data_IF_012239609669
#
_entry.id   IF_012239609669
#
_cell.length_a   1.000
_cell.length_b   1.000
_cell.length_c   1.000
_cell.angle_alpha   90.00
_cell.angle_beta   90.00
_cell.angle_gamma   90.00
#
_symmetry.space_group_name_H-M   'P 1'
#
loop_
_entity.id
_entity.type
_entity.pdbx_description
1 polymer ?
#
# COMPACT_ATOMS: atom_id res chain seq x y z
N UNK A 1 28.28 -25.84 5.92
CA UNK A 1 27.42 -24.78 5.50
C UNK A 1 27.12 -25.06 4.13
N UNK A 2 25.75 -24.21 3.99
CA UNK A 2 25.35 -24.43 2.64
C UNK A 2 25.77 -23.38 1.56
N UNK A 3 25.98 -23.89 0.36
CA UNK A 3 26.64 -22.76 -0.55
C UNK A 3 25.50 -22.20 -0.87
N UNK A 4 25.94 -20.46 -0.86
CA UNK A 4 24.84 -19.89 -1.81
C UNK A 4 25.00 -19.24 -2.98
N UNK A 5 24.49 -19.65 -4.06
CA UNK A 5 25.02 -19.50 -5.30
C UNK A 5 23.90 -18.25 -5.93
N UNK A 6 24.36 -16.85 -6.32
CA UNK A 6 23.52 -15.84 -6.91
C UNK A 6 24.24 -15.83 -8.64
N UNK A 7 23.04 -15.57 -9.29
CA UNK A 7 22.98 -15.10 -10.43
C UNK A 7 23.11 -13.38 -10.55
N UNK A 8 24.30 -12.57 -10.74
CA UNK A 8 24.02 -11.21 -11.28
C UNK A 8 24.07 -10.83 -12.58
N UNK A 9 23.07 -10.27 -12.86
CA UNK A 9 22.30 -9.82 -14.30
C UNK A 9 23.08 -8.14 -13.81
N UNK A 10 23.84 -7.27 -14.83
CA UNK A 10 24.11 -6.40 -14.64
C UNK A 10 23.85 -5.58 -16.32
N UNK A 11 22.90 -4.70 -16.49
CA UNK A 11 22.71 -3.78 -17.55
C UNK A 11 23.37 -2.52 -17.72
N UNK A 12 23.76 -2.26 -19.02
CA UNK A 12 24.67 -1.00 -19.48
C UNK A 12 23.76 -0.69 -20.16
N UNK A 13 23.28 0.64 -20.53
CA UNK A 13 23.19 1.69 -21.50
C UNK A 13 24.30 1.99 -21.91
N UNK A 14 24.06 2.32 -23.49
CA UNK A 14 25.50 2.52 -23.63
C UNK A 14 24.96 3.96 -24.70
N UNK A 15 25.40 5.51 -23.72
CA UNK A 15 24.79 6.07 -24.37
C UNK A 15 26.48 7.03 -24.91
N UNK A 16 25.95 7.84 -26.63
CA UNK A 16 27.50 7.95 -26.89
C UNK A 16 29.14 7.42 -27.17
N UNK A 17 28.66 6.14 -26.51
CA UNK A 17 29.85 5.21 -26.72
C UNK A 17 30.18 4.86 -25.25
N UNK A 18 29.81 5.45 -24.01
CA UNK A 18 29.94 5.03 -22.56
C UNK A 18 29.19 4.46 -22.18
N UNK A 19 29.64 3.48 -21.90
CA UNK A 19 28.45 2.48 -20.47
C UNK A 19 28.16 3.34 -19.40
N UNK A 20 26.75 2.97 -18.71
CA UNK A 20 26.74 3.68 -17.82
C UNK A 20 25.31 2.48 -17.12
N UNK A 21 25.93 2.41 -16.07
CA UNK A 21 24.91 0.54 -15.37
C UNK A 21 23.48 1.46 -14.96
N UNK A 22 23.07 0.76 -15.33
CA UNK A 22 21.25 0.95 -15.31
C UNK A 22 20.78 0.04 -14.30
N UNK A 23 20.72 -0.58 -14.02
CA UNK A 23 20.32 -1.75 -13.10
C UNK A 23 21.54 -3.07 -12.85
N UNK A 24 21.39 -3.60 -11.67
CA UNK A 24 22.05 -4.64 -11.26
C UNK A 24 20.72 -5.62 -10.58
N UNK A 25 20.33 -6.64 -11.02
CA UNK A 25 19.79 -7.72 -10.76
C UNK A 25 20.38 -8.52 -9.56
N UNK A 26 20.30 -9.32 -8.55
CA UNK A 26 21.39 -10.49 -8.36
C UNK A 26 19.79 -11.51 -7.34
N UNK A 27 19.68 -12.41 -8.11
CA UNK A 27 19.00 -13.64 -7.69
C UNK A 27 19.74 -14.80 -6.76
N UNK A 28 19.06 -15.28 -6.14
CA UNK A 28 19.83 -16.63 -5.12
C UNK A 28 19.42 -17.41 -6.57
N UNK A 29 20.34 -18.46 -6.91
CA UNK A 29 20.33 -19.46 -7.57
C UNK A 29 20.11 -21.24 -6.27
N UNK A 30 20.68 -20.88 -5.39
CA UNK A 30 21.43 -22.02 -4.53
C UNK A 30 21.25 -21.39 -3.41
N UNK A 31 20.63 -21.98 -2.33
CA UNK A 31 21.38 -22.16 -0.51
C UNK A 31 21.10 -21.06 -0.01
N UNK A 32 20.24 -20.34 -0.21
CA UNK A 32 19.43 -18.82 0.70
C UNK A 32 18.08 -19.05 -0.09
N UNK A 33 17.64 -18.83 0.79
CA UNK A 33 15.85 -18.30 0.08
C UNK A 33 15.82 -16.37 0.19
N UNK A 34 15.90 -16.23 -1.02
CA UNK A 34 15.33 -15.00 -0.98
C UNK A 34 14.07 -14.72 -1.21
N UNK A 35 13.62 -13.33 -0.77
CA UNK A 35 12.00 -13.43 -1.08
C UNK A 35 10.76 -13.78 -2.07
N UNK A 36 11.95 -13.30 -3.37
CA UNK A 36 11.09 -13.56 -4.62
C UNK A 36 11.35 -15.37 -4.64
N UNK A 37 12.14 -15.99 -4.36
CA UNK A 37 12.25 -17.12 -4.71
C UNK A 37 11.49 -17.61 -3.80
N UNK A 38 10.98 -17.62 -2.02
CA UNK A 38 9.78 -17.89 -1.08
C UNK A 38 8.32 -17.41 -1.87
N UNK A 39 8.29 -16.38 -2.44
CA UNK A 39 6.93 -16.16 -2.49
C UNK A 39 6.55 -17.23 -3.65
N UNK A 40 7.01 -16.76 -5.18
CA UNK A 40 7.56 -17.88 -6.23
C UNK A 40 6.63 -19.41 -5.56
N UNK A 41 7.70 -20.27 -4.84
CA UNK A 41 7.34 -21.40 -3.79
C UNK A 41 6.04 -21.50 -3.09
N UNK A 42 5.56 -20.17 -3.06
CA UNK A 42 3.97 -20.30 -2.42
C UNK A 42 2.52 -19.92 -3.14
N UNK A 43 3.04 -19.11 -4.22
CA UNK A 43 2.23 -19.02 -4.84
C UNK A 43 2.08 -20.32 -6.10
N UNK A 44 3.15 -21.03 -6.45
CA UNK A 44 3.13 -22.35 -7.15
C UNK A 44 1.84 -23.38 -6.02
N UNK A 45 2.42 -23.40 -5.01
CA UNK A 45 1.61 -24.30 -3.84
C UNK A 45 0.20 -23.71 -4.13
N UNK A 46 -0.24 -22.64 -4.25
CA UNK A 46 -1.71 -21.86 -3.78
C UNK A 46 -2.40 -21.97 -5.51
N UNK A 47 -1.70 -22.66 -6.38
CA UNK A 47 -2.25 -23.06 -8.00
C UNK A 47 -2.40 -21.30 -8.52
N UNK A 48 -1.82 -20.20 -8.09
CA UNK A 48 -1.32 -19.62 -9.49
C UNK A 48 -0.47 -20.36 -10.69
N UNK A 49 -0.72 -19.94 -11.63
CA UNK A 49 0.47 -19.96 -12.53
C UNK A 49 1.14 -18.74 -13.04
N UNK A 50 2.24 -19.10 -13.60
CA UNK A 50 3.18 -18.42 -14.17
C UNK A 50 2.52 -18.07 -15.62
N UNK A 51 2.29 -16.79 -15.64
CA UNK A 51 2.40 -15.83 -17.02
C UNK A 51 3.69 -15.40 -17.22
N UNK A 52 4.54 -15.61 -17.85
CA UNK A 52 6.12 -15.91 -18.29
C UNK A 52 6.05 -14.46 -19.55
N UNK A 53 5.36 -13.23 -18.99
CA UNK A 53 6.16 -12.10 -19.61
C UNK A 53 6.68 -11.39 -19.06
N UNK A 54 8.20 -12.23 -18.65
CA UNK A 54 9.45 -11.59 -17.57
C UNK A 54 10.06 -10.10 -18.65
N UNK A 55 9.27 -9.20 -18.87
CA UNK A 55 9.92 -8.26 -19.00
C UNK A 55 11.41 -7.74 -18.55
N UNK A 56 12.29 -8.25 -19.62
CA UNK A 56 13.60 -8.20 -18.69
C UNK A 56 14.06 -7.19 -18.82
N UNK A 57 13.38 -5.90 -19.17
CA UNK A 57 13.77 -4.55 -19.14
C UNK A 57 13.03 -4.05 -17.69
N UNK A 58 12.02 -4.22 -17.66
CA UNK A 58 11.14 -3.43 -15.94
C UNK A 58 11.11 -4.74 -15.17
N UNK A 59 12.08 -6.06 -15.42
CA UNK A 59 12.36 -6.80 -13.90
C UNK A 59 10.79 -6.67 -13.26
N UNK A 60 9.77 -7.51 -13.48
CA UNK A 60 8.79 -7.82 -12.76
C UNK A 60 8.56 -9.42 -13.28
N UNK A 61 7.66 -9.84 -12.59
CA UNK A 61 7.06 -11.32 -12.72
C UNK A 61 5.41 -11.40 -12.39
N UNK A 62 5.01 -11.78 -13.54
CA UNK A 62 3.26 -11.32 -13.52
C UNK A 62 2.59 -13.40 -13.23
N UNK A 63 1.92 -12.91 -12.16
CA UNK A 63 0.82 -13.90 -12.01
C UNK A 63 -0.74 -14.02 -12.26
N UNK A 64 -1.13 -15.21 -12.40
CA UNK A 64 -2.50 -15.43 -12.86
C UNK A 64 -3.14 -16.42 -12.57
N UNK A 65 -4.43 -16.92 -11.40
CA UNK A 65 -4.95 -17.97 -11.58
C UNK A 65 -5.37 -18.99 -12.57
N UNK A 66 -5.28 -20.43 -12.50
CA UNK A 66 -5.05 -21.21 -13.18
C UNK A 66 -6.60 -21.17 -14.33
N UNK A 67 -7.61 -21.24 -13.72
CA UNK A 67 -9.08 -20.68 -14.10
C UNK A 67 -9.57 -19.29 -13.58
N UNK A 68 -9.01 -18.31 -13.82
CA UNK A 68 -9.49 -16.88 -13.76
C UNK A 68 -10.57 -16.65 -13.91
N UNK A 69 -11.63 -15.74 -13.36
CA UNK A 69 -13.27 -15.39 -13.42
C UNK A 69 -13.33 -14.69 -14.16
N UNK A 70 -14.47 -14.84 -15.18
CA UNK A 70 -15.00 -14.06 -16.26
C UNK A 70 -14.14 -12.60 -16.32
N UNK A 71 -13.24 -12.09 -17.23
CA UNK A 71 -13.38 -10.58 -17.12
C UNK A 71 -11.66 -10.31 -16.39
N UNK A 72 -11.23 -11.43 -16.04
CA UNK A 72 -9.80 -11.49 -15.04
C UNK A 72 -8.33 -10.28 -16.13
N UNK A 73 -8.21 -9.54 -15.32
CA UNK A 73 -6.83 -9.01 -16.20
C UNK A 73 -5.64 -9.98 -16.50
N UNK A 74 -4.90 -9.60 -16.94
CA UNK A 74 -3.73 -9.89 -17.58
C UNK A 74 -2.89 -10.36 -16.52
N UNK A 75 -2.81 -9.75 -14.83
CA UNK A 75 -2.38 -9.81 -14.05
C UNK A 75 -2.91 -10.01 -13.22
N UNK A 76 -3.10 -11.08 -12.20
CA UNK A 76 -3.50 -10.80 -10.60
C UNK A 76 -2.81 -10.28 -9.63
N UNK A 77 -1.59 -10.69 -9.87
CA UNK A 77 -0.18 -10.38 -8.81
C UNK A 77 0.50 -10.33 -9.89
N UNK A 78 1.88 -9.19 -9.23
CA UNK A 78 2.87 -8.78 -9.68
C UNK A 78 3.88 -9.14 -8.76
N UNK A 79 5.03 -9.55 -9.17
CA UNK A 79 6.32 -9.76 -7.99
C UNK A 79 7.53 -9.02 -8.80
N UNK A 80 8.44 -7.65 -8.24
CA UNK A 80 9.09 -6.94 -8.69
C UNK A 80 10.08 -7.08 -7.52
N UNK A 81 11.45 -7.41 -7.82
CA UNK A 81 12.85 -7.50 -6.92
C UNK A 81 13.49 -5.88 -7.14
N UNK A 82 13.15 -5.23 -5.95
CA UNK A 82 13.24 -3.66 -6.06
C UNK A 82 14.90 -3.67 -4.86
N UNK A 83 15.04 -2.31 -4.91
CA UNK A 83 16.24 -2.01 -3.91
C UNK A 83 15.46 -1.93 -2.53
N UNK A 84 14.30 -1.72 -2.58
CA UNK A 84 13.80 -1.67 -1.12
C UNK A 84 13.32 -2.52 -0.75
N UNK A 85 13.07 -4.12 -1.68
CA UNK A 85 12.79 -5.45 -0.93
C UNK A 85 12.03 -6.16 -2.21
N UNK A 86 11.56 -6.85 -1.81
CA UNK A 86 10.41 -7.41 -3.14
C UNK A 86 9.13 -6.92 -3.22
N UNK A 87 8.63 -5.93 -4.15
CA UNK A 87 7.72 -5.79 -4.37
C UNK A 87 6.70 -6.13 -4.70
N UNK A 88 5.55 -6.06 -4.33
CA UNK A 88 4.17 -7.20 -4.47
C UNK A 88 2.64 -6.31 -5.39
N UNK A 89 2.61 -6.58 -6.48
CA UNK A 89 1.56 -5.41 -6.62
C UNK A 89 0.17 -6.46 -6.96
N UNK A 90 -0.93 -5.71 -6.67
CA UNK A 90 -2.28 -6.11 -6.88
C UNK A 90 -3.36 -5.49 -6.71
N UNK A 91 -4.03 -5.81 -7.80
CA UNK A 91 -4.98 -4.98 -8.45
C UNK A 91 -6.03 -4.48 -6.96
N UNK A 92 -6.44 -2.85 -7.03
CA UNK A 92 -6.71 -2.13 -6.63
C UNK A 92 -8.00 -2.65 -5.44
N UNK A 93 -8.77 -2.93 -6.41
CA UNK A 93 -9.97 -3.66 -6.17
C UNK A 93 -10.04 -4.83 -4.92
N UNK A 94 -8.88 -5.38 -5.06
CA UNK A 94 -8.63 -6.43 -3.77
C UNK A 94 -8.20 -5.97 -3.11
N UNK A 95 -7.21 -5.21 -3.32
CA UNK A 95 -6.50 -3.90 -1.73
C UNK A 95 -8.00 -2.81 -0.96
N UNK A 96 -8.70 -2.33 -2.04
CA UNK A 96 -10.04 -1.22 -0.84
C UNK A 96 -10.73 -1.83 -0.27
N UNK A 97 -10.85 -3.00 0.13
CA UNK A 97 -11.87 -3.75 1.55
C UNK A 97 -11.17 -3.70 2.87
N UNK A 98 -9.61 -3.79 2.30
CA UNK A 98 -8.73 -4.31 3.24
C UNK A 98 -7.73 -3.26 3.72
N UNK A 99 -7.77 -2.05 3.46
CA UNK A 99 -7.22 -0.92 3.54
C UNK A 99 -7.67 0.05 4.55
N UNK A 100 -6.76 0.72 5.81
CA UNK A 100 -6.43 2.14 6.08
C UNK A 100 -6.27 3.01 5.26
N UNK A 101 -7.40 3.93 4.47
CA UNK A 101 -6.93 5.22 4.59
C UNK A 101 -6.93 6.12 5.69
N UNK A 102 -5.55 6.98 5.96
CA UNK A 102 -5.65 7.97 6.69
C UNK A 102 -5.48 9.30 6.06
N UNK A 103 -6.35 10.41 6.13
CA UNK A 103 -6.83 11.71 6.01
C UNK A 103 -6.89 12.44 7.21
N UNK A 104 -6.42 14.05 6.46
CA UNK A 104 -6.98 14.78 7.12
C UNK A 104 -7.13 16.20 6.22
N UNK A 105 -8.09 17.19 6.53
CA UNK A 105 -8.52 18.15 6.35
C UNK A 105 -7.85 19.68 6.33
N UNK A 106 -7.41 20.25 5.51
CA UNK A 106 -7.20 21.67 6.20
C UNK A 106 -7.43 22.72 5.44
N UNK A 107 -8.09 23.60 6.09
CA UNK A 107 -8.54 24.69 6.04
C UNK A 107 -8.24 26.39 5.64
N UNK A 108 -7.58 26.77 4.74
CA UNK A 108 -7.15 28.18 3.60
C UNK A 108 -7.94 28.87 3.93
N UNK A 109 -7.95 30.62 3.85
CA UNK A 109 -8.13 31.35 3.84
C UNK A 109 -8.26 31.59 2.27
N UNK A 110 -9.23 32.09 1.59
CA UNK A 110 -9.58 32.18 -0.22
C UNK A 110 -10.19 33.34 -0.34
N UNK A 111 -9.77 33.83 -1.64
CA UNK A 111 -10.67 35.30 -1.96
C UNK A 111 -12.38 34.95 -1.98
N UNK A 112 -13.01 36.00 -1.39
CA UNK A 112 -14.38 35.57 -1.12
C UNK A 112 -14.95 35.12 -2.23
N UNK A 113 -15.80 34.06 -2.60
CA UNK A 113 -16.44 33.87 -4.22
C UNK A 113 -17.98 34.39 -4.19
N UNK A 114 -18.31 34.44 -5.19
CA UNK A 114 -19.42 34.95 -5.72
C UNK A 114 -20.85 34.37 -4.33
N UNK A 115 -20.35 33.51 -4.10
CA UNK A 115 -21.69 32.68 -2.48
C UNK A 115 -20.96 33.61 -1.68
N UNK A 116 -20.58 34.07 -1.22
CA UNK A 116 -19.86 34.85 0.01
C UNK A 116 -18.68 33.64 1.01
N UNK A 117 -18.54 32.60 0.21
CA UNK A 117 -17.09 31.89 0.87
C UNK A 117 -15.44 32.97 0.81
N UNK A 118 -14.93 32.61 2.19
CA UNK A 118 -14.07 33.56 2.18
C UNK A 118 -12.81 31.91 2.75
N UNK A 119 -13.53 30.88 2.95
CA UNK A 119 -12.33 29.52 2.97
C UNK A 119 -12.86 28.40 2.26
N UNK A 120 -11.46 27.52 1.83
CA UNK A 120 -11.60 26.64 0.92
C UNK A 120 -11.45 25.32 2.09
N UNK A 121 -11.60 24.21 2.03
CA UNK A 121 -11.56 23.14 2.86
C UNK A 121 -10.20 22.34 1.56
N UNK A 122 -9.65 21.54 1.97
CA UNK A 122 -8.38 20.25 1.27
C UNK A 122 -8.57 18.75 1.61
N UNK A 123 -8.74 17.95 1.24
CA UNK A 123 -8.90 17.12 2.23
C UNK A 123 -7.29 16.47 0.92
N UNK A 124 -6.24 16.17 2.15
CA UNK A 124 -4.86 15.40 2.20
C UNK A 124 -5.08 13.82 2.44
N UNK A 125 -4.84 13.26 1.73
CA UNK A 125 -4.40 11.76 1.95
C UNK A 125 -2.92 11.50 2.55
N UNK A 126 -3.10 10.94 4.10
CA UNK A 126 -1.67 11.00 4.73
C UNK A 126 -1.13 9.81 4.20
N UNK A 127 -1.99 8.84 4.16
CA UNK A 127 -1.47 7.54 3.73
C UNK A 127 -2.51 6.20 3.50
N UNK A 128 -2.17 4.95 2.63
CA UNK A 128 -2.98 4.12 2.68
C UNK A 128 -1.98 2.91 3.38
N UNK A 129 -2.57 2.09 4.20
CA UNK A 129 -2.17 0.96 4.75
C UNK A 129 -2.72 -0.27 5.08
N UNK A 130 -2.02 -1.11 4.76
CA UNK A 130 -2.35 -2.47 5.01
C UNK A 130 -1.80 -2.99 6.57
N UNK A 131 -2.90 -3.22 7.30
CA UNK A 131 -2.49 -3.35 8.59
C UNK A 131 -2.11 -4.96 8.60
N UNK A 132 -1.00 -5.50 9.71
CA UNK A 132 -0.91 -6.54 9.38
C UNK A 132 -1.78 -7.93 10.19
N UNK A 133 -2.95 -8.79 10.07
CA UNK A 133 -3.70 -9.43 10.87
C UNK A 133 -3.08 -10.12 12.10
N UNK A 134 -2.08 -10.08 12.66
CA UNK A 134 -1.40 -10.71 13.36
C UNK A 134 -0.79 -9.81 14.42
N UNK A 135 -0.86 -8.57 13.95
CA UNK A 135 -0.50 -7.06 14.89
C UNK A 135 -1.24 -5.98 14.81
N UNK A 136 -2.53 -6.34 14.75
CA UNK A 136 -4.24 -5.50 14.90
C UNK A 136 -3.73 -4.80 16.56
N UNK A 137 -3.88 -5.84 16.91
CA UNK A 137 -4.54 -5.36 18.47
C UNK A 137 -2.52 -4.08 19.10
N UNK A 138 -1.75 -4.55 18.54
CA UNK A 138 -0.80 -3.93 18.74
C UNK A 138 -0.91 -2.81 18.10
N UNK A 139 -1.11 -2.65 17.20
CA UNK A 139 -1.22 -0.92 15.96
C UNK A 139 -2.32 -0.17 16.73
N UNK A 140 -3.84 -0.96 16.82
CA UNK A 140 -4.80 -0.06 18.07
C UNK A 140 -4.63 0.61 19.00
N UNK A 141 -3.46 -0.39 19.78
CA UNK A 141 -2.74 -0.19 21.16
C UNK A 141 -2.02 1.47 20.95
N UNK A 142 -1.31 1.64 19.77
CA UNK A 142 -0.31 2.75 19.45
C UNK A 142 -1.72 3.89 18.71
N UNK A 143 -2.17 3.76 17.83
CA UNK A 143 -2.92 4.41 17.30
C UNK A 143 -3.76 4.68 18.23
N UNK A 144 -4.62 4.27 19.30
CA UNK A 144 -5.40 4.89 20.65
C UNK A 144 -4.44 5.68 21.20
N UNK A 145 -3.17 5.73 21.64
CA UNK A 145 -2.30 6.33 21.91
C UNK A 145 -1.62 8.08 21.65
N UNK A 146 -1.76 7.48 20.12
CA UNK A 146 -1.19 9.33 19.40
C UNK A 146 -2.67 9.41 18.95
N UNK A 147 -3.85 9.04 18.42
CA UNK A 147 -4.76 9.59 17.67
C UNK A 147 -5.80 9.13 18.52
N UNK A 148 -6.40 9.31 19.80
CA UNK A 148 -7.74 8.53 20.30
C UNK A 148 -8.61 8.71 20.02
N UNK A 149 -9.56 7.74 20.02
CA UNK A 149 -11.11 7.30 19.64
C UNK A 149 -11.28 7.67 17.58
N UNK A 150 -10.24 7.85 16.95
CA UNK A 150 -10.31 7.98 15.78
C UNK A 150 -11.06 6.44 14.84
N UNK A 151 -10.44 5.70 15.04
CA UNK A 151 -10.21 4.14 14.38
C UNK A 151 -11.85 3.34 14.73
N UNK A 152 -12.17 3.75 16.19
CA UNK A 152 -12.87 2.75 16.53
C UNK A 152 -12.85 1.29 16.22
N UNK A 153 -11.91 0.98 16.58
CA UNK A 153 -11.46 -0.21 16.99
C UNK A 153 -11.29 -1.06 15.36
N UNK A 154 -11.14 -0.22 14.32
CA UNK A 154 -10.87 -0.42 12.89
C UNK A 154 -9.67 -0.40 12.19
N UNK A 155 -9.38 -1.39 11.35
CA UNK A 155 -7.62 -1.28 11.22
C UNK A 155 -8.00 -1.22 9.33
N UNK A 156 -9.06 -1.44 9.01
CA UNK A 156 -9.35 -0.95 7.28
C UNK A 156 -10.72 -0.19 7.44
N UNK A 157 -10.31 1.10 5.95
CA UNK A 157 -12.01 2.05 5.92
C UNK A 157 -10.93 3.30 5.99
N UNK A 158 -11.73 4.12 5.52
CA UNK A 158 -11.29 5.81 5.68
C UNK A 158 -11.66 6.62 6.73
N UNK A 159 -10.63 6.96 7.36
CA UNK A 159 -10.65 8.19 9.00
C UNK A 159 -9.93 9.01 8.50
N UNK A 160 -10.41 9.95 9.05
CA UNK A 160 -9.72 11.44 9.48
C UNK A 160 -9.15 11.78 10.75
N UNK A 161 -8.04 12.32 10.90
CA UNK A 161 -7.26 12.30 12.00
C UNK A 161 -7.83 13.84 12.47
N UNK A 162 -8.35 14.91 11.77
CA UNK A 162 -8.73 16.22 12.34
C UNK A 162 -10.80 15.91 12.68
N UNK A 163 -11.23 15.80 13.54
CA UNK A 163 -12.64 15.76 13.16
C UNK A 163 -13.49 16.84 13.53
N UNK A 164 -14.38 16.83 12.75
CA UNK A 164 -15.68 17.46 12.60
C UNK A 164 -16.29 17.51 13.37
N UNK A 165 -16.43 19.43 13.99
CA UNK A 165 -16.80 19.49 15.57
C UNK A 165 -17.98 20.05 15.11
N UNK A 166 -19.54 19.16 15.13
CA UNK A 166 -20.80 19.74 14.79
C UNK A 166 -21.37 20.46 16.30
N UNK A 167 -21.85 21.68 16.13
CA UNK A 167 -21.80 22.58 17.25
C UNK A 167 -23.26 22.63 17.44
N UNK A 168 -24.19 22.05 18.37
CA UNK A 168 -25.44 21.54 18.35
C UNK A 168 -26.29 23.13 18.61
N UNK A 169 -26.89 23.16 17.88
CA UNK A 169 -27.99 24.35 18.02
C UNK A 169 -27.28 25.53 19.11
N UNK A 170 -26.63 26.48 18.26
CA UNK A 170 -26.64 27.88 19.16
C UNK A 170 -28.09 28.27 19.69
N UNK A 171 -28.89 28.27 20.92
CA UNK A 171 -30.40 28.85 20.71
C UNK A 171 -30.44 30.26 20.45
N UNK A 172 -31.27 29.94 19.60
CA UNK A 172 -31.88 31.60 19.02
C UNK A 172 -31.73 31.85 17.38
N UNK A 173 -30.74 30.60 17.15
CA UNK A 173 -30.79 30.36 15.17
C UNK A 173 -31.73 29.34 14.94
N UNK A 174 -32.32 29.39 14.08
CA UNK A 174 -32.91 27.92 13.27
C UNK A 174 -31.99 27.91 12.37
N UNK A 175 -30.25 27.95 12.86
CA UNK A 175 -29.59 27.44 11.69
C UNK A 175 -29.49 26.06 11.75
N UNK A 176 -29.16 25.15 10.93
CA UNK A 176 -28.47 24.36 10.56
C UNK A 176 -27.28 23.65 11.26
N UNK A 177 -27.05 22.92 11.76
CA UNK A 177 -25.72 22.27 12.80
C UNK A 177 -24.81 23.34 11.89
N UNK A 178 -23.44 24.08 12.62
CA UNK A 178 -22.79 24.42 11.90
C UNK A 178 -21.29 23.56 12.74
N UNK A 179 -21.08 22.91 11.39
CA UNK A 179 -19.69 22.26 11.76
C UNK A 179 -18.50 23.21 11.39
N UNK A 180 -17.53 22.88 12.47
CA UNK A 180 -16.54 23.72 12.24
C UNK A 180 -15.40 22.44 12.07
N UNK A 181 -14.10 22.44 11.32
CA UNK A 181 -13.37 21.57 10.55
C UNK A 181 -12.03 21.91 11.65
N UNK A 182 -11.40 21.20 12.38
CA UNK A 182 -10.14 21.28 13.29
C UNK A 182 -9.30 21.08 12.54
N UNK A 183 -8.86 22.91 11.33
CA UNK A 183 -7.96 22.66 10.26
C UNK A 183 -6.24 21.98 10.90
N UNK A 184 -5.82 20.75 10.00
CA UNK A 184 -4.81 19.91 10.51
C UNK A 184 -3.22 20.05 8.93
N UNK A 185 -2.68 20.62 9.51
CA UNK A 185 -1.74 20.44 8.61
C UNK A 185 -1.21 19.20 8.18
N UNK A 186 -0.90 18.78 7.33
CA UNK A 186 -0.18 17.56 6.73
C UNK A 186 0.59 17.42 7.49
N UNK A 187 1.86 17.87 7.37
CA UNK A 187 3.29 17.78 8.46
C UNK A 187 3.36 17.49 9.73
N UNK A 188 1.78 17.57 10.29
CA UNK A 188 1.75 17.27 11.84
C UNK A 188 1.24 15.83 11.93
N UNK A 189 1.32 15.30 11.02
CA UNK A 189 1.46 13.67 10.55
C UNK A 189 3.14 12.71 10.73
N UNK A 190 2.76 12.32 11.43
CA UNK A 190 3.79 11.31 11.55
C UNK A 190 3.64 9.89 11.33
N UNK A 191 4.52 9.29 10.78
CA UNK A 191 4.51 7.82 10.26
C UNK A 191 4.85 7.33 11.65
N UNK A 192 5.67 7.42 12.19
CA UNK A 192 6.25 6.93 13.90
C UNK A 192 5.28 6.67 14.75
N UNK A 193 4.54 7.66 14.19
CA UNK A 193 2.79 7.45 15.17
C UNK A 193 1.83 6.26 14.82
N UNK A 194 1.94 5.76 14.03
CA UNK A 194 1.23 4.55 13.76
C UNK A 194 1.49 3.33 13.90
N UNK A 195 2.66 2.87 15.02
CA UNK A 195 3.66 2.36 15.57
C UNK A 195 4.68 1.94 14.82
N UNK A 196 5.75 0.53 15.03
CA UNK A 196 6.72 -0.13 14.34
C UNK A 196 6.28 -0.41 12.64
N UNK A 197 6.57 -0.36 11.80
CA UNK A 197 6.94 -0.54 10.32
C UNK A 197 6.92 -2.42 10.10
N UNK A 198 6.98 -3.21 11.47
CA UNK A 198 6.66 -4.21 11.48
C UNK A 198 5.02 -4.72 11.76
N UNK A 199 4.10 -3.30 11.72
CA UNK A 199 2.59 -4.07 12.03
C UNK A 199 1.81 -3.25 10.71
N UNK A 200 2.41 -3.13 10.08
CA UNK A 200 1.72 -2.43 8.85
C UNK A 200 2.40 -1.98 7.70
N UNK A 201 2.20 -2.46 6.47
CA UNK A 201 2.83 -2.06 4.68
C UNK A 201 2.42 -0.80 4.27
N UNK A 202 3.03 -0.27 3.92
CA UNK A 202 2.52 1.31 3.25
C UNK A 202 2.26 0.88 1.71
N UNK A 203 1.12 1.18 1.21
CA UNK A 203 0.68 1.15 -0.01
C UNK A 203 0.95 1.90 -1.05
N UNK A 204 1.99 1.89 -2.43
CA UNK A 204 2.05 2.81 -2.93
C UNK A 204 1.36 2.54 -4.40
N UNK A 205 1.40 3.85 -5.29
CA UNK A 205 0.73 3.19 -6.91
C UNK A 205 1.43 2.33 -7.79
N UNK A 206 1.13 1.49 -8.44
CA UNK A 206 1.74 0.69 -9.24
C UNK A 206 2.06 1.45 -10.45
N UNK A 207 3.48 2.57 -11.01
CA UNK A 207 3.24 3.15 -11.90
C UNK A 207 3.30 2.32 -13.69
N UNK A 208 3.70 0.90 -13.09
CA UNK A 208 2.99 0.25 -14.53
C UNK A 208 2.26 -0.59 -14.90
N UNK A 209 1.80 -0.59 -13.78
CA UNK A 209 0.01 -1.12 -13.43
C UNK A 209 -0.66 -0.25 -12.85
N UNK A 210 -1.44 0.73 -13.46
CA UNK A 210 -2.18 1.43 -12.60
C UNK A 210 -3.30 1.12 -12.40
N UNK A 211 -4.19 0.11 -12.27
CA UNK A 211 -4.88 -0.63 -11.69
C UNK A 211 -4.54 -1.60 -10.75
N UNK A 212 -3.47 -1.14 -10.52
CA UNK A 212 -2.83 -2.12 -9.16
C UNK A 212 -2.02 -1.19 -7.91
N UNK A 213 -2.31 -1.30 -6.84
CA UNK A 213 -1.55 -0.47 -6.08
C UNK A 213 -0.30 -1.93 -5.37
N UNK A 214 0.76 -1.11 -4.80
CA UNK A 214 1.94 -1.95 -4.29
C UNK A 214 2.40 -1.91 -3.07
N UNK A 215 2.75 -3.33 -2.58
CA UNK A 215 3.47 -2.91 -1.05
C UNK A 215 4.85 -3.65 -1.83
N UNK A 216 6.18 -2.99 -0.27
CA UNK A 216 7.31 -3.52 -0.78
C UNK A 216 7.83 -4.59 0.46
N UNK A 217 8.01 -5.48 0.04
CA UNK A 217 8.19 -6.26 1.68
C UNK A 217 9.73 -6.69 1.72
N UNK A 218 10.46 -6.68 2.74
CA UNK A 218 11.54 -6.90 3.47
C UNK A 218 12.06 -8.01 4.21
N UNK A 219 10.96 -8.61 4.63
CA UNK A 219 11.21 -9.87 5.34
C UNK A 219 10.01 -10.97 5.16
N UNK A 220 10.79 -12.19 5.75
CA UNK A 220 9.97 -13.38 4.77
C UNK A 220 8.57 -13.73 5.86
N UNK A 221 8.65 -13.17 7.51
CA UNK A 221 7.13 -13.36 7.69
C UNK A 221 6.09 -12.34 7.43
N UNK A 222 6.46 -11.06 7.40
CA UNK A 222 5.65 -10.24 6.17
C UNK A 222 5.28 -10.63 4.99
N UNK A 223 6.12 -11.47 4.09
CA UNK A 223 5.71 -11.99 3.02
C UNK A 223 4.85 -13.12 2.79
N UNK A 224 4.83 -13.90 4.04
CA UNK A 224 4.14 -15.05 4.45
C UNK A 224 2.67 -14.68 4.63
N UNK A 225 2.40 -13.78 5.77
CA UNK A 225 1.38 -13.10 5.81
C UNK A 225 0.69 -12.51 4.56
N UNK A 226 1.26 -11.86 3.87
CA UNK A 226 0.69 -11.16 2.32
C UNK A 226 0.29 -11.86 1.80
N UNK A 227 1.12 -13.00 0.95
CA UNK A 227 0.46 -13.86 0.04
C UNK A 227 -0.48 -14.89 0.73
N UNK A 228 -0.80 -15.47 1.73
CA UNK A 228 -1.45 -16.20 2.45
C UNK A 228 -2.99 -15.25 2.32
N UNK A 229 -3.09 -13.99 2.71
CA UNK A 229 -3.98 -13.03 2.92
C UNK A 229 -4.79 -12.78 1.67
N UNK A 230 -3.79 -12.18 1.00
CA UNK A 230 -4.46 -11.44 -0.09
C UNK A 230 -4.20 -12.73 -1.54
N UNK A 231 -3.69 -14.12 -1.28
CA UNK A 231 -3.93 -14.42 -2.50
C UNK A 231 -5.33 -15.45 -2.36
N UNK A 232 -5.60 -15.96 -0.87
CA UNK A 232 -7.20 -16.22 -0.49
C UNK A 232 -7.90 -15.09 -1.10
N UNK A 233 -8.27 -14.06 -1.06
CA UNK A 233 -8.87 -13.19 -1.18
C UNK A 233 -9.05 -13.28 -2.80
N UNK A 234 -7.52 -13.77 -3.89
CA UNK A 234 -7.78 -13.51 -4.74
C UNK A 234 -8.57 -15.03 -5.54
N UNK A 235 -8.29 -15.45 -4.52
CA UNK A 235 -9.00 -17.17 -4.79
C UNK A 235 -10.56 -17.32 -4.94
N UNK A 236 -11.16 -16.55 -3.63
CA UNK A 236 -12.31 -16.17 -3.70
C UNK A 236 -13.25 -15.44 -4.28
N UNK A 237 -13.01 -14.52 -5.72
CA UNK A 237 -13.40 -13.39 -6.23
C UNK A 237 -13.05 -13.83 -7.63
N UNK A 238 -12.33 -15.04 -7.82
CA UNK A 238 -12.40 -15.84 -9.06
C UNK A 238 -14.06 -17.26 -9.09
#
# INVERSE_FOLDING_TARGET
MSKIIYDVIQRFEVENGVPRLVSTNIQVIEGGEDLLSLATSMLDKLGFYEKFDENRTSQYIGYRLKNPGKGAKRYQLVLAQRKEGLCISIPKDVFQPEILEITCFTEYDAPVDDLGNDSVTTTHILGRFWILPSKEDIFLEVMQSHYPDILNGQVSGNFSLNPYVIYPDIPGYDAEPFGEIISMESEEFKLEHLGESSSYLILDEDKLFPYMSQVCITSSELLEEFINHFAKILMEKN
#
